data_IF_717081400983
#
_entry.id   IF_717081400983
#
_cell.length_a   1.000
_cell.length_b   1.000
_cell.length_c   1.000
_cell.angle_alpha   90.00
_cell.angle_beta   90.00
_cell.angle_gamma   90.00
#
_symmetry.space_group_name_H-M   'P 1'
#
loop_
_entity.id
_entity.type
_entity.pdbx_description
1 polymer ?
#
# COMPACT_ATOMS: atom_id res chain seq x y z
N UNK A 1 -25.73 -2.49 -11.41
CA UNK A 1 -24.70 -2.99 -10.47
C UNK A 1 -23.03 -3.18 -10.66
N UNK A 2 -23.29 -3.78 -11.79
CA UNK A 2 -21.98 -4.38 -12.54
C UNK A 2 -20.83 -2.92 -12.92
N UNK A 3 -21.30 -1.91 -13.27
CA UNK A 3 -20.54 -0.69 -13.58
C UNK A 3 -19.64 -0.66 -12.00
N UNK A 4 -20.42 -0.37 -10.87
CA UNK A 4 -20.19 0.15 -9.87
C UNK A 4 -18.93 -0.83 -9.29
N UNK A 5 -19.14 -2.44 -9.58
CA UNK A 5 -18.12 -2.93 -8.87
C UNK A 5 -16.72 -3.41 -9.97
N UNK A 6 -17.36 -3.02 -11.20
CA UNK A 6 -15.84 -2.51 -12.01
C UNK A 6 -15.00 -1.64 -11.65
N UNK A 7 -15.52 -0.59 -11.34
CA UNK A 7 -14.78 1.09 -11.14
C UNK A 7 -14.20 0.95 -9.37
N UNK A 8 -15.37 -0.07 -8.30
CA UNK A 8 -14.29 -0.49 -7.47
C UNK A 8 -13.36 -1.54 -7.46
N UNK A 9 -13.64 -2.42 -8.36
CA UNK A 9 -12.42 -3.43 -8.78
C UNK A 9 -11.34 -2.52 -9.38
N UNK A 10 -11.63 -2.07 -10.10
CA UNK A 10 -10.03 -1.46 -10.30
C UNK A 10 -9.17 -0.10 -9.99
N UNK A 11 -10.18 0.21 -8.86
CA UNK A 11 -9.85 1.72 -7.51
C UNK A 11 -8.83 0.85 -6.97
N UNK A 12 -9.25 -0.72 -6.36
CA UNK A 12 -8.52 -1.26 -5.68
C UNK A 12 -7.73 -1.78 -6.03
N UNK A 13 -7.39 -2.16 -7.18
CA UNK A 13 -6.05 -2.47 -7.91
C UNK A 13 -5.26 -1.36 -8.15
N UNK A 14 -5.73 -0.44 -8.43
CA UNK A 14 -4.99 0.69 -8.36
C UNK A 14 -4.15 1.39 -7.15
N UNK A 15 -4.89 1.16 -5.88
CA UNK A 15 -4.56 0.80 -4.51
C UNK A 15 -3.60 -0.09 -4.00
N UNK A 16 -3.56 -1.32 -4.65
CA UNK A 16 -2.76 -2.47 -4.58
C UNK A 16 -1.58 -2.09 -5.59
N UNK A 17 -1.50 -1.29 -6.39
CA UNK A 17 -0.05 -1.66 -7.14
C UNK A 17 0.46 -0.26 -6.20
N UNK A 18 -0.36 1.32 -5.61
CA UNK A 18 0.27 2.09 -4.37
C UNK A 18 1.17 1.44 -3.42
N UNK A 19 0.30 0.37 -3.07
CA UNK A 19 0.78 -0.33 -1.73
C UNK A 19 2.56 -1.10 -2.33
N UNK A 20 2.37 -1.37 -3.17
CA UNK A 20 3.85 -2.18 -3.95
C UNK A 20 4.64 -1.34 -3.92
N UNK A 21 4.13 0.05 -4.82
CA UNK A 21 5.50 0.82 -4.58
C UNK A 21 5.44 1.44 -3.33
N UNK A 22 4.94 1.17 -2.69
CA UNK A 22 5.67 2.08 -1.12
C UNK A 22 6.00 0.85 -0.58
N UNK A 23 5.89 -0.23 -0.43
CA UNK A 23 7.61 -1.21 -0.35
C UNK A 23 8.61 -1.40 -0.76
N UNK A 24 8.41 -0.71 -2.30
CA UNK A 24 9.54 -0.59 -3.21
C UNK A 24 10.46 0.49 -2.54
N UNK A 25 9.68 1.83 -2.59
CA UNK A 25 10.17 2.83 -1.82
C UNK A 25 10.76 2.56 -0.38
N UNK A 26 10.22 1.94 0.43
CA UNK A 26 10.60 1.31 2.18
C UNK A 26 11.68 0.96 1.94
N UNK A 27 11.71 -0.20 0.48
CA UNK A 27 13.06 -0.78 0.52
C UNK A 27 14.43 0.17 -0.47
N UNK A 28 13.96 0.96 -1.41
CA UNK A 28 14.97 1.68 -1.77
C UNK A 28 15.86 2.74 -0.29
N UNK A 29 14.82 2.97 0.34
CA UNK A 29 15.13 4.33 1.54
C UNK A 29 16.17 3.51 2.44
N UNK A 30 16.02 1.90 2.72
CA UNK A 30 16.32 0.96 3.80
C UNK A 30 17.69 0.61 3.27
N UNK A 31 17.82 0.25 1.79
CA UNK A 31 19.44 0.03 0.88
C UNK A 31 19.74 1.33 1.05
N UNK A 32 19.59 2.66 0.52
CA UNK A 32 20.01 3.42 0.15
C UNK A 32 20.19 4.66 1.28
N UNK A 33 20.73 4.55 2.49
CA UNK A 33 20.54 5.85 3.42
C UNK A 33 20.65 7.21 3.16
N UNK A 34 21.63 7.56 2.40
CA UNK A 34 22.31 8.97 1.33
C UNK A 34 21.02 9.14 0.36
N UNK A 35 20.15 8.51 0.44
CA UNK A 35 18.99 8.85 -0.86
C UNK A 35 17.80 9.69 -0.64
N UNK A 36 18.57 10.85 -1.50
CA UNK A 36 17.47 12.46 -1.36
C UNK A 36 16.87 12.84 -2.25
N UNK A 37 16.11 12.46 -2.76
CA UNK A 37 14.89 12.37 -4.09
C UNK A 37 14.88 13.68 -4.19
N UNK A 38 14.27 14.45 -5.21
CA UNK A 38 14.79 15.59 -6.13
C UNK A 38 13.79 15.71 -7.09
N UNK A 39 13.22 17.08 -7.70
CA UNK A 39 12.21 17.17 -8.46
C UNK A 39 11.32 16.62 -8.22
N UNK A 40 10.34 16.21 -9.44
CA UNK A 40 9.53 15.35 -9.84
C UNK A 40 9.50 13.94 -9.00
N UNK A 41 10.71 13.25 -8.75
CA UNK A 41 10.50 12.24 -7.94
C UNK A 41 9.63 12.37 -6.48
N UNK A 42 10.02 14.12 -5.93
CA UNK A 42 9.52 14.18 -4.46
C UNK A 42 8.11 14.34 -4.49
N UNK A 43 7.30 14.90 -5.64
CA UNK A 43 5.98 14.81 -6.11
C UNK A 43 5.63 13.49 -6.16
N UNK A 44 6.06 12.43 -6.93
CA UNK A 44 5.20 11.00 -6.74
C UNK A 44 5.66 10.37 -5.47
N UNK A 45 6.80 10.58 -5.12
CA UNK A 45 6.94 10.09 -3.89
C UNK A 45 5.68 10.52 -2.48
N UNK A 46 5.84 12.05 -2.64
CA UNK A 46 5.07 12.20 -1.12
C UNK A 46 3.03 11.98 -2.07
N UNK A 47 2.90 11.78 -3.14
CA UNK A 47 1.44 11.16 -3.48
C UNK A 47 1.50 10.00 -3.58
N UNK A 48 2.05 9.01 -3.68
CA UNK A 48 2.45 7.28 -3.16
C UNK A 48 2.01 7.21 -1.49
N UNK A 49 2.62 7.74 -0.63
CA UNK A 49 2.98 8.29 0.37
C UNK A 49 1.46 8.79 0.86
N UNK A 50 0.90 9.83 0.45
CA UNK A 50 -0.23 10.16 1.43
C UNK A 50 -1.37 9.30 0.88
N UNK A 51 -1.39 8.42 -0.31
CA UNK A 51 -2.64 7.76 -0.45
C UNK A 51 -2.45 6.81 0.55
N UNK A 52 -1.30 6.07 0.64
CA UNK A 52 -1.23 4.73 1.26
C UNK A 52 -1.24 5.00 2.77
N UNK A 53 -0.04 6.06 3.57
CA UNK A 53 -0.23 6.22 4.73
C UNK A 53 -1.42 6.55 5.52
N UNK A 54 -2.83 7.00 4.96
CA UNK A 54 -4.06 6.74 6.00
C UNK A 54 -4.67 5.19 5.94
N UNK A 55 -4.87 4.54 5.32
CA UNK A 55 -4.54 3.21 5.32
C UNK A 55 -3.78 2.30 6.12
N UNK A 56 -2.53 2.79 5.70
CA UNK A 56 -1.43 2.01 6.40
C UNK A 56 -1.45 2.28 8.17
N UNK A 57 -1.77 3.64 8.54
CA UNK A 57 -2.04 4.01 9.87
C UNK A 57 -2.85 3.50 10.26
N UNK A 58 -3.98 3.33 9.77
CA UNK A 58 -5.94 2.88 10.49
C UNK A 58 -5.33 1.22 10.84
N UNK A 59 -4.38 0.10 9.95
CA UNK A 59 -3.99 -0.85 10.16
C UNK A 59 -3.04 -1.41 11.08
N UNK A 60 -1.92 -0.31 11.41
CA UNK A 60 -0.85 0.19 12.74
C UNK A 60 -1.61 0.21 13.84
N UNK A 61 -2.82 1.02 13.88
CA UNK A 61 -3.69 0.89 15.36
C UNK A 61 -4.24 -0.32 15.61
N UNK A 62 -4.60 -1.14 14.59
CA UNK A 62 -5.13 -2.71 15.15
C UNK A 62 -4.24 -3.10 14.96
N UNK A 63 -3.32 -3.48 14.29
CA UNK A 63 -2.62 -4.30 14.37
C UNK A 63 -0.83 -3.84 14.59
N UNK A 64 -0.20 -3.57 15.91
CA UNK A 64 0.77 -2.96 16.20
C UNK A 64 2.36 -3.64 15.58
N UNK A 65 3.27 -3.14 14.42
CA UNK A 65 4.23 -3.57 14.15
C UNK A 65 5.48 -4.85 15.33
N UNK A 66 5.36 -5.89 14.91
CA UNK A 66 5.93 -6.85 15.74
C UNK A 66 7.22 -6.90 15.46
N UNK A 67 8.43 -6.18 16.35
CA UNK A 67 9.58 -6.32 16.29
C UNK A 67 10.00 -7.44 16.81
N UNK A 68 10.47 -8.50 16.23
CA UNK A 68 11.49 -9.59 16.44
C UNK A 68 12.52 -9.87 16.44
N UNK A 69 13.23 -8.99 17.92
CA UNK A 69 14.52 -8.96 17.91
C UNK A 69 15.38 -7.60 17.17
N UNK A 70 16.16 -7.27 16.70
CA UNK A 70 16.41 -6.27 16.17
C UNK A 70 15.70 -6.11 14.78
N UNK A 71 14.87 -6.71 14.30
CA UNK A 71 14.59 -6.43 12.87
C UNK A 71 12.79 -6.10 13.19
N UNK A 72 12.29 -5.15 12.72
CA UNK A 72 10.84 -4.21 12.67
C UNK A 72 10.58 -5.29 11.46
N UNK A 73 9.31 -5.94 11.45
CA UNK A 73 8.85 -6.26 10.40
C UNK A 73 6.91 -5.42 10.33
N UNK A 74 6.55 -5.14 8.85
CA UNK A 74 5.72 -4.41 8.65
C UNK A 74 5.16 -4.99 8.48
N UNK A 75 4.21 -5.65 9.55
CA UNK A 75 2.71 -6.87 8.95
C UNK A 75 1.77 -6.00 8.81
N UNK A 76 1.65 -4.68 9.12
CA UNK A 76 0.02 -4.06 8.81
C UNK A 76 -0.07 -3.60 7.18
N UNK A 77 1.35 -3.43 6.45
CA UNK A 77 1.40 -3.65 5.28
C UNK A 77 1.37 -4.86 4.10
N UNK A 78 1.46 -5.47 4.97
CA UNK A 78 1.31 -7.23 4.75
C UNK A 78 -0.39 -7.37 4.43
N UNK A 79 -0.81 -7.18 5.63
CA UNK A 79 -2.30 -7.62 5.56
C UNK A 79 -3.45 -6.55 4.61
N UNK A 80 -2.61 -5.30 4.38
CA UNK A 80 -2.93 -4.21 3.94
C UNK A 80 -3.76 -4.78 2.47
N UNK A 81 -1.93 -5.19 2.26
CA UNK A 81 -2.13 -5.95 0.34
C UNK A 81 -3.26 -7.20 0.59
N UNK A 82 -3.28 -8.37 1.52
CA UNK A 82 -4.01 -9.26 1.30
C UNK A 82 -5.74 -8.78 1.63
N UNK A 83 -5.95 -7.66 2.35
CA UNK A 83 -7.42 -7.20 2.10
C UNK A 83 -7.65 -6.39 0.89
N UNK A 84 -6.86 -5.52 0.56
CA UNK A 84 -6.99 -4.92 -1.03
C UNK A 84 -7.15 -5.69 -2.08
N UNK A 85 -6.33 -6.97 -1.99
CA UNK A 85 -6.56 -7.85 -3.09
C UNK A 85 -7.66 -8.92 -2.71
N UNK A 86 -8.13 -9.35 -1.91
CA UNK A 86 -9.78 -10.27 -1.69
C UNK A 86 -10.46 -9.30 -1.90
N UNK A 87 -10.40 -8.06 -1.46
CA UNK A 87 -11.72 -7.22 -1.90
C UNK A 87 -11.44 -6.70 -3.16
N UNK A 88 -10.72 -6.47 -4.54
CA UNK A 88 -10.63 -6.37 -5.40
C UNK A 88 -11.15 -7.74 -6.33
N UNK A 89 -10.62 -9.01 -5.97
CA UNK A 89 -11.18 -9.91 -6.34
C UNK A 89 -12.95 -10.08 -6.34
N UNK A 90 -13.02 -9.53 -5.03
CA UNK A 90 -14.54 -10.01 -4.46
C UNK A 90 -15.35 -8.93 -5.39
N UNK A 91 -14.71 -7.35 -5.73
CA UNK A 91 -15.58 -6.83 -6.71
C UNK A 91 -15.36 -7.13 -7.84
N UNK A 92 -14.84 -7.64 -8.20
CA UNK A 92 -14.71 -8.23 -9.77
C UNK A 92 -15.28 -9.72 -10.09
N UNK A 93 -15.16 -10.33 -9.25
CA UNK A 93 -16.59 -11.43 -9.20
C UNK A 93 -18.04 -11.27 -9.37
N UNK A 94 -18.25 -10.22 -8.55
CA UNK A 94 -19.74 -9.27 -8.63
C UNK A 94 -20.01 -8.06 -9.82
N UNK A 95 -18.35 -8.14 -10.29
CA UNK A 95 -19.28 -7.41 -12.07
C UNK A 95 -19.34 -8.04 -13.13
N UNK A 96 -18.84 -9.70 -13.09
CA UNK A 96 -19.21 -10.31 -14.22
C UNK A 96 -20.74 -10.65 -13.89
#
# INVERSE_FOLDING_TARGET
>A
MALFFTILGIALFVFWLLLIARIVIEFIRSFSRDWHPTGVTVVILELIMSITDPPVKLLRRLIPQLTIGAVRIDLSIMVLLLIAFIGMELALQHAA
#
